data_IF_618757541705
#
_entry.id   IF_618757541705
#
_cell.length_a   1.000
_cell.length_b   1.000
_cell.length_c   1.000
_cell.angle_alpha   90.00
_cell.angle_beta   90.00
_cell.angle_gamma   90.00
#
_symmetry.space_group_name_H-M   'P 1'
#
loop_
_entity.id
_entity.type
_entity.pdbx_description
1 polymer ?
#
# COMPACT_ATOMS: atom_id res chain seq x y z
N UNK A 1 15.80 52.99 33.88
CA UNK A 1 15.28 52.20 34.78
C UNK A 1 13.95 51.49 34.57
N UNK A 2 13.53 50.68 34.51
CA UNK A 2 12.22 49.53 34.38
C UNK A 2 11.57 49.62 32.77
N UNK A 3 11.00 48.36 32.23
CA UNK A 3 11.79 47.54 31.37
C UNK A 3 10.51 47.14 30.20
N UNK A 4 10.42 46.67 29.30
CA UNK A 4 9.43 45.62 28.77
C UNK A 4 8.79 46.14 27.47
N UNK A 5 8.87 45.31 26.47
CA UNK A 5 7.97 43.96 26.81
C UNK A 5 8.91 43.70 25.32
N UNK A 6 9.51 42.45 25.69
CA UNK A 6 9.89 40.86 24.31
C UNK A 6 8.90 41.08 23.44
N UNK A 7 8.90 41.32 21.96
CA UNK A 7 8.08 40.53 21.01
C UNK A 7 7.98 39.02 20.84
N UNK A 8 6.74 38.75 21.60
CA UNK A 8 6.76 36.79 21.51
C UNK A 8 7.01 36.75 19.87
N UNK A 9 8.09 36.16 19.54
CA UNK A 9 7.65 35.02 18.41
C UNK A 9 6.95 33.95 18.62
N UNK A 10 5.96 34.33 17.96
CA UNK A 10 5.24 33.40 17.54
C UNK A 10 5.19 32.36 16.56
N UNK A 11 6.34 31.21 16.83
CA UNK A 11 6.44 30.33 16.14
C UNK A 11 5.60 29.16 16.42
N UNK A 12 4.49 29.77 14.55
CA UNK A 12 3.93 28.94 14.09
C UNK A 12 4.33 27.38 14.24
N UNK A 13 4.19 26.33 15.21
CA UNK A 13 4.50 25.29 14.97
C UNK A 13 3.50 24.70 13.92
N UNK A 14 4.16 24.38 12.97
CA UNK A 14 3.58 24.06 11.70
C UNK A 14 3.09 22.51 11.87
N UNK A 15 2.35 22.24 12.72
CA UNK A 15 1.62 20.91 12.85
C UNK A 15 2.08 20.05 12.05
N UNK A 16 3.59 18.95 12.02
CA UNK A 16 3.45 18.35 10.92
C UNK A 16 2.45 17.62 10.47
N UNK A 17 1.74 17.70 9.34
CA UNK A 17 0.97 17.12 9.04
C UNK A 17 1.00 15.98 8.95
N UNK A 18 0.26 14.85 10.22
CA UNK A 18 0.67 13.23 10.43
C UNK A 18 0.81 12.89 9.39
N UNK A 19 1.61 12.51 8.23
CA UNK A 19 1.62 11.65 7.08
C UNK A 19 0.82 10.67 7.85
N UNK A 20 -0.37 9.73 7.00
CA UNK A 20 -1.39 8.61 7.19
C UNK A 20 -0.34 7.81 7.26
N UNK A 21 -0.08 6.79 8.36
CA UNK A 21 0.88 5.78 8.36
C UNK A 21 0.53 4.84 6.97
N UNK A 22 1.41 4.23 6.93
CA UNK A 22 1.28 2.89 5.28
C UNK A 22 0.09 2.55 5.76
N UNK A 23 -0.18 1.87 7.40
CA UNK A 23 -1.42 0.98 7.61
C UNK A 23 -2.80 1.66 7.49
N UNK A 24 -2.55 2.99 7.80
CA UNK A 24 -4.23 4.10 7.92
C UNK A 24 -4.28 4.47 5.82
N UNK A 25 -3.56 4.35 5.21
CA UNK A 25 -3.47 4.30 3.81
C UNK A 25 -3.86 3.58 3.20
N UNK A 26 -3.88 2.38 3.53
CA UNK A 26 -4.11 0.76 3.61
C UNK A 26 -5.39 0.51 3.97
N UNK A 27 -5.97 0.84 5.25
CA UNK A 27 -7.27 0.95 6.02
C UNK A 27 -8.34 1.49 5.01
N UNK A 28 -7.64 2.74 4.64
CA UNK A 28 -8.59 3.79 3.75
C UNK A 28 -8.46 2.61 2.08
N UNK A 29 -7.82 2.48 2.21
CA UNK A 29 -8.38 1.84 0.48
C UNK A 29 -8.77 0.44 0.81
N UNK A 30 -8.71 -0.46 1.66
CA UNK A 30 -10.05 -1.72 1.83
C UNK A 30 -11.42 -1.15 2.18
N UNK A 31 -10.97 0.09 2.73
CA UNK A 31 -13.09 0.84 3.04
C UNK A 31 -13.30 1.37 1.49
N UNK A 32 -12.80 1.47 0.86
CA UNK A 32 -12.99 2.19 -0.58
C UNK A 32 -13.59 0.59 -1.29
N UNK A 33 -13.18 -0.56 -0.93
CA UNK A 33 -13.86 -1.76 -1.96
C UNK A 33 -15.00 -2.09 -1.41
N UNK A 34 -15.54 -2.59 -2.68
CA UNK A 34 -17.10 -3.30 -2.41
C UNK A 34 -16.99 -4.46 -1.10
N UNK A 35 -18.52 -4.47 -0.86
CA UNK A 35 -18.54 -5.77 -0.16
C UNK A 35 -18.26 -5.76 1.24
N UNK A 36 -18.10 -4.60 2.55
CA UNK A 36 -17.93 -4.22 3.94
C UNK A 36 -16.63 -4.98 3.74
N UNK A 37 -15.04 -4.77 2.66
CA UNK A 37 -13.96 -5.63 3.12
C UNK A 37 -13.38 -5.37 4.24
N UNK A 38 -13.84 -3.82 4.73
CA UNK A 38 -12.73 -3.48 6.11
C UNK A 38 -12.95 -4.15 6.89
N UNK A 39 -14.79 -4.38 6.92
CA UNK A 39 -14.54 -5.55 8.41
C UNK A 39 -13.79 -6.70 8.22
N UNK A 40 -13.93 -7.28 7.17
CA UNK A 40 -13.35 -8.76 6.82
C UNK A 40 -11.83 -9.16 6.93
N UNK A 41 -11.56 -7.73 6.56
CA UNK A 41 -10.17 -8.02 6.27
C UNK A 41 -8.90 -6.56 6.76
N UNK A 42 -9.40 -5.90 7.79
CA UNK A 42 -8.79 -5.24 8.40
C UNK A 42 -7.98 -5.95 9.33
N UNK A 43 -7.92 -7.38 9.84
CA UNK A 43 -7.82 -8.40 10.74
C UNK A 43 -5.83 -8.51 10.06
N UNK A 44 -5.65 -8.76 8.72
CA UNK A 44 -5.21 -9.18 8.25
C UNK A 44 -3.62 -8.21 8.14
N UNK A 45 -4.03 -6.82 7.81
CA UNK A 45 -4.15 -5.71 7.31
C UNK A 45 -3.01 -5.29 8.70
N UNK A 46 -3.48 -5.12 9.85
CA UNK A 46 -2.86 -5.45 11.07
C UNK A 46 -2.00 -6.28 11.52
N UNK A 47 -2.10 -7.41 10.81
CA UNK A 47 -1.46 -8.58 11.14
C UNK A 47 0.02 -8.86 10.32
N UNK A 48 0.07 -8.49 8.87
CA UNK A 48 1.09 -8.36 8.30
C UNK A 48 1.73 -6.85 8.47
N UNK A 49 1.36 -5.87 8.82
CA UNK A 49 2.34 -4.35 9.53
C UNK A 49 3.11 -4.86 10.94
N UNK A 50 2.30 -6.02 11.20
CA UNK A 50 3.99 -5.99 12.39
C UNK A 50 4.98 -7.19 11.70
N UNK A 51 4.73 -8.26 10.75
CA UNK A 51 6.11 -8.52 10.16
C UNK A 51 6.63 -8.00 9.09
N UNK A 52 5.98 -6.86 8.43
CA UNK A 52 6.84 -6.02 7.85
C UNK A 52 8.15 -5.28 8.38
N UNK A 53 8.16 -5.47 10.03
CA UNK A 53 9.34 -4.83 10.73
C UNK A 53 9.67 -6.44 11.11
N UNK A 54 9.62 -7.32 10.77
CA UNK A 54 10.41 -8.91 11.25
C UNK A 54 11.08 -9.16 9.71
N UNK A 55 12.32 -9.32 9.91
CA UNK A 55 13.12 -9.81 8.95
C UNK A 55 12.62 -11.51 8.71
N UNK A 56 10.98 -11.90 7.81
CA UNK A 56 10.55 -12.77 8.13
C UNK A 56 11.49 -13.78 6.42
N UNK A 57 11.47 -14.57 6.36
CA UNK A 57 12.45 -15.48 5.14
C UNK A 57 11.47 -15.63 3.50
N UNK A 58 10.18 -15.31 4.48
CA UNK A 58 8.54 -15.60 3.38
C UNK A 58 7.93 -14.50 3.31
N UNK A 59 8.78 -13.42 3.27
CA UNK A 59 7.99 -12.02 3.22
C UNK A 59 7.84 -11.49 2.00
N UNK A 60 8.50 -12.29 0.94
CA UNK A 60 7.96 -11.56 -0.56
C UNK A 60 6.70 -12.29 -0.79
N UNK A 61 6.51 -13.62 -0.23
CA UNK A 61 5.34 -14.31 -0.68
C UNK A 61 4.14 -13.86 0.41
N UNK A 62 3.80 -13.44 1.10
CA UNK A 62 3.24 -12.72 2.37
C UNK A 62 2.64 -11.15 1.41
N UNK A 63 3.84 -10.52 0.98
CA UNK A 63 3.56 -9.29 0.10
C UNK A 63 2.92 -9.31 -1.01
N UNK A 64 2.94 -10.21 -1.47
CA UNK A 64 2.42 -10.82 -3.20
C UNK A 64 0.91 -10.95 -2.43
N UNK A 65 0.67 -12.40 -1.12
CA UNK A 65 -0.86 -11.84 -0.79
C UNK A 65 -1.60 -10.80 -0.30
N UNK A 66 -0.35 -10.01 0.44
CA UNK A 66 -1.45 -9.15 1.30
C UNK A 66 -1.57 -7.79 -0.34
N UNK A 67 -0.96 -7.95 -1.07
CA UNK A 67 -1.23 -7.13 -2.80
C UNK A 67 -3.11 -7.48 -2.93
N UNK A 68 -3.48 -9.03 -3.36
CA UNK A 68 -4.19 -9.38 -3.75
C UNK A 68 -5.05 -9.04 -3.10
N UNK A 69 -5.28 -8.79 -1.58
CA UNK A 69 -6.54 -8.54 -0.55
C UNK A 69 -6.47 -7.40 -0.95
N UNK A 70 -6.15 -6.73 -2.04
CA UNK A 70 -7.14 -5.12 -2.35
C UNK A 70 -7.51 -5.43 -3.89
N UNK A 71 -7.44 -6.45 -4.25
CA UNK A 71 -8.19 -7.20 -5.63
C UNK A 71 -9.91 -7.06 -5.31
N UNK A 72 -10.59 -6.64 -5.81
CA UNK A 72 -12.17 -6.91 -5.89
C UNK A 72 -12.26 -9.03 -5.67
N UNK A 73 -13.02 -9.35 -4.90
CA UNK A 73 -13.22 -10.98 -4.62
C UNK A 73 -13.49 -11.46 -6.00
N UNK A 74 -14.03 -11.15 -6.62
CA UNK A 74 -14.85 -11.70 -8.19
C UNK A 74 -13.65 -11.70 -9.10
N UNK A 75 -12.52 -11.16 -9.05
CA UNK A 75 -11.45 -11.48 -9.84
C UNK A 75 -10.13 -12.28 -8.91
N UNK A 76 -10.10 -12.84 -7.73
CA UNK A 76 -9.80 -13.36 -7.01
C UNK A 76 -9.69 -15.09 -7.71
N UNK A 77 -8.45 -15.64 -8.43
CA UNK A 77 -8.35 -17.21 -8.88
C UNK A 77 -8.96 -17.95 -7.80
N UNK A 78 -8.97 -18.09 -6.34
CA UNK A 78 -8.98 -18.67 -5.91
C UNK A 78 -9.29 -18.04 -4.26
N UNK A 79 -9.82 -18.69 -3.42
CA UNK A 79 -9.52 -18.34 -1.67
C UNK A 79 -8.74 -17.58 -1.17
N UNK A 80 -8.36 -16.79 -1.36
CA UNK A 80 -6.69 -16.05 -1.29
C UNK A 80 -6.72 -15.86 0.67
N UNK A 81 -8.12 -15.10 1.00
CA UNK A 81 -8.40 -14.75 2.19
C UNK A 81 -7.95 -16.19 2.93
N UNK A 82 -8.07 -16.81 2.78
CA UNK A 82 -7.93 -18.01 3.73
C UNK A 82 -6.69 -18.55 3.28
N UNK A 83 -5.79 -18.58 2.45
CA UNK A 83 -4.64 -18.88 2.24
C UNK A 83 -3.56 -18.05 2.77
N UNK A 84 -3.87 -16.57 3.11
CA UNK A 84 -3.15 -15.56 3.52
C UNK A 84 -3.43 -15.88 4.98
N UNK A 85 -4.50 -16.20 5.29
CA UNK A 85 -5.24 -16.24 7.36
C UNK A 85 -4.35 -17.12 7.51
N UNK A 86 -4.14 -18.51 6.78
CA UNK A 86 -2.76 -19.85 6.82
C UNK A 86 -1.71 -19.47 7.17
N UNK A 87 -1.26 -18.71 5.99
CA UNK A 87 0.22 -18.08 6.01
C UNK A 87 0.25 -17.18 7.17
N UNK A 88 -0.18 -16.20 7.86
CA UNK A 88 -0.01 -15.81 8.90
C UNK A 88 -0.42 -16.22 9.80
N UNK A 89 -0.88 -17.17 9.96
CA UNK A 89 -0.96 -18.21 11.27
C UNK A 89 0.06 -18.78 11.20
N UNK A 90 0.98 -19.31 10.64
CA UNK A 90 2.87 -20.32 9.92
C UNK A 90 3.63 -19.30 10.77
N UNK A 91 3.24 -17.84 10.20
CA UNK A 91 4.65 -16.35 10.34
C UNK A 91 4.63 -16.38 11.34
N UNK A 92 3.40 -16.00 12.33
CA UNK A 92 2.79 -15.58 13.63
C UNK A 92 3.88 -16.49 14.61
N UNK A 93 3.57 -18.00 13.97
CA UNK A 93 4.14 -19.05 14.91
C UNK A 93 5.59 -19.29 14.55
N UNK A 94 6.09 -18.64 13.99
CA UNK A 94 7.80 -18.45 13.46
C UNK A 94 8.32 -19.36 12.54
N UNK A 95 6.98 -20.35 12.08
CA UNK A 95 7.50 -20.99 11.10
C UNK A 95 7.64 -20.75 9.77
N UNK A 96 7.91 -21.10 8.53
CA UNK A 96 7.55 -20.76 7.03
C UNK A 96 6.61 -21.39 7.03
N UNK A 97 6.97 -20.84 5.48
CA UNK A 97 5.36 -21.10 4.66
C UNK A 97 5.49 -22.75 3.93
N UNK A 98 4.39 -23.22 4.26
CA UNK A 98 4.80 -25.22 3.61
C UNK A 98 5.03 -24.60 1.94
N UNK A 99 5.40 -26.06 1.94
CA UNK A 99 6.16 -25.77 0.58
C UNK A 99 5.06 -25.62 -0.49
N UNK A 100 3.43 -26.36 -0.14
CA UNK A 100 2.39 -26.40 -1.12
C UNK A 100 2.09 -24.66 -0.96
N UNK A 101 1.94 -24.67 0.02
CA UNK A 101 1.53 -23.02 0.21
C UNK A 101 2.28 -21.89 -0.54
N UNK A 102 4.19 -21.98 -0.50
CA UNK A 102 4.67 -21.52 -1.50
C UNK A 102 4.39 -21.59 -2.83
N UNK A 103 4.58 -22.88 -3.33
CA UNK A 103 4.10 -23.05 -4.42
C UNK A 103 2.75 -22.42 -5.16
N UNK A 104 1.55 -22.01 -4.36
CA UNK A 104 0.19 -21.70 -5.00
C UNK A 104 0.76 -20.35 -5.31
N UNK A 105 0.79 -19.14 -4.18
CA UNK A 105 1.93 -18.18 -3.86
C UNK A 105 2.65 -17.37 -5.40
N UNK A 106 3.46 -18.61 -5.43
CA UNK A 106 4.33 -18.57 -6.82
C UNK A 106 4.04 -18.58 -8.08
N UNK A 107 3.08 -19.27 -7.79
CA UNK A 107 2.10 -19.68 -9.39
C UNK A 107 0.87 -18.24 -9.53
N UNK A 108 0.64 -17.69 -8.57
CA UNK A 108 -0.33 -16.41 -8.66
C UNK A 108 0.05 -15.23 -9.61
N UNK A 109 -0.16 -14.44 -10.16
CA UNK A 109 -0.12 -13.87 -11.15
C UNK A 109 0.06 -12.64 -10.54
N UNK A 110 1.13 -12.02 -11.21
CA UNK A 110 1.43 -10.43 -10.96
C UNK A 110 0.25 -9.45 -10.14
N UNK A 111 -0.06 -9.11 -9.02
CA UNK A 111 -1.17 -8.11 -8.60
C UNK A 111 -1.06 -6.69 -9.26
N UNK A 112 -1.74 -6.15 -10.32
CA UNK A 112 -1.24 -5.41 -11.48
C UNK A 112 -2.47 -3.67 -10.38
N UNK A 113 -2.11 -4.12 -8.91
CA UNK A 113 -3.01 -3.16 -8.08
C UNK A 113 -2.28 -1.70 -7.71
N UNK A 114 -0.55 -2.14 -8.35
CA UNK A 114 0.17 -1.27 -7.96
C UNK A 114 0.79 -0.09 -8.91
N UNK A 115 0.57 -1.04 -10.35
CA UNK A 115 1.10 0.02 -11.32
C UNK A 115 0.23 1.47 -11.44
N UNK A 116 0.68 1.98 -11.01
CA UNK A 116 0.18 3.49 -11.46
C UNK A 116 1.43 3.82 -12.77
N UNK A 117 0.57 3.28 -13.77
CA UNK A 117 0.91 3.12 -15.46
C UNK A 117 1.01 4.40 -15.87
N UNK A 118 2.29 5.14 -15.88
CA UNK A 118 2.05 6.78 -16.23
C UNK A 118 2.05 6.66 -17.95
N UNK A 119 1.02 6.20 -18.02
CA UNK A 119 0.88 5.81 -19.79
C UNK A 119 -0.12 7.34 -20.17
N UNK A 120 0.38 8.18 -20.10
CA UNK A 120 -0.28 9.56 -21.13
C UNK A 120 1.11 10.38 -21.30
N UNK A 121 1.90 10.45 -22.20
CA UNK A 121 2.63 10.77 -23.02
C UNK A 121 2.26 11.96 -23.23
N UNK A 122 2.07 13.51 -22.85
CA UNK A 122 1.78 14.59 -22.69
C UNK A 122 2.62 15.20 -24.32
N UNK A 123 1.37 15.02 -25.21
CA UNK A 123 1.76 15.37 -26.63
C UNK A 123 1.31 16.55 -26.35
N UNK A 124 2.67 17.78 -26.28
CA UNK A 124 2.84 18.97 -26.83
C UNK A 124 4.11 19.50 -26.96
N UNK A 125 3.72 18.98 -28.82
CA UNK A 125 5.08 19.77 -29.00
C UNK A 125 3.86 20.50 -30.17
N UNK A 126 3.85 22.01 -29.69
CA UNK A 126 2.91 22.97 -30.59
C UNK A 126 3.75 23.63 -32.33
N UNK A 127 3.66 23.38 -33.04
CA UNK A 127 3.98 23.24 -34.24
C UNK A 127 4.02 25.50 -34.63
N UNK A 128 4.69 25.93 -34.14
CA UNK A 128 5.17 27.24 -34.83
C UNK A 128 5.68 27.57 -36.05
N UNK A 129 5.25 27.92 -37.46
CA UNK A 129 5.52 27.93 -38.28
C UNK A 129 6.19 28.95 -38.90
N UNK A 130 7.34 29.59 -38.66
CA UNK A 130 7.92 30.11 -39.21
C UNK A 130 8.28 30.94 -40.48
N UNK A 131 7.50 31.59 -40.62
CA UNK A 131 7.00 32.28 -42.15
C UNK A 131 8.26 32.80 -42.79
N UNK A 132 8.88 32.75 -43.63
CA UNK A 132 9.98 33.42 -44.35
C UNK A 132 9.54 34.04 -45.34
N UNK A 133 9.82 35.43 -45.12
CA UNK A 133 9.02 36.29 -46.38
C UNK A 133 10.16 36.30 -47.41
N UNK A 134 9.88 36.71 -48.48
CA UNK A 134 10.64 37.30 -49.42
C UNK A 134 10.44 38.88 -49.45
#
# INVERSE_FOLDING_TARGET
MKPGQHLGTNVMRRRKSVGSSPLQSDLKRLAALAYHRLESSEDFVRSFARFRRIDYPDLDRLQKLYEWLFVPITLWPFNVEGLFRAALKRASAGKRLDKSMALVVDLLPPCQVRKRVALFPSTNTRCSTGITSR
#
